data_IF_841641464526
#
_entry.id   IF_841641464526
#
_cell.length_a   1.000
_cell.length_b   1.000
_cell.length_c   1.000
_cell.angle_alpha   90.00
_cell.angle_beta   90.00
_cell.angle_gamma   90.00
#
_symmetry.space_group_name_H-M   'P 1'
#
loop_
_entity.id
_entity.type
_entity.pdbx_description
1 polymer ?
#
# COMPACT_ATOMS: atom_id res chain seq x y z
N UNK A 1 14.38 2.12 -17.57
CA UNK A 1 13.86 3.22 -16.77
C UNK A 1 13.18 2.64 -15.53
N UNK A 2 13.24 3.49 -14.43
CA UNK A 2 13.23 2.73 -13.18
C UNK A 2 12.36 3.65 -12.42
N UNK A 3 11.57 5.16 -13.33
CA UNK A 3 10.81 6.21 -12.32
C UNK A 3 9.52 5.21 -12.19
N UNK A 4 9.54 4.72 -11.06
CA UNK A 4 8.22 3.73 -10.75
C UNK A 4 7.92 3.82 -9.00
N UNK A 5 7.92 4.85 -8.38
CA UNK A 5 8.29 5.35 -6.52
C UNK A 5 7.16 6.07 -6.61
N UNK A 6 6.18 5.51 -5.50
CA UNK A 6 5.01 5.75 -4.54
C UNK A 6 5.10 5.91 -3.36
N UNK A 7 5.20 7.65 -2.80
CA UNK A 7 5.02 7.45 -1.28
C UNK A 7 3.78 8.30 -1.27
N UNK A 8 3.19 7.90 -0.46
CA UNK A 8 1.62 7.60 0.18
C UNK A 8 1.46 7.88 1.57
N UNK A 9 0.62 8.59 2.25
CA UNK A 9 -0.28 8.49 3.48
C UNK A 9 -1.25 8.06 3.82
N UNK A 10 -1.67 7.01 4.60
CA UNK A 10 -2.97 6.41 4.95
C UNK A 10 -3.25 5.66 6.21
N UNK A 11 -4.49 5.61 6.23
CA UNK A 11 -4.59 4.37 7.27
C UNK A 11 -5.28 3.18 7.04
N UNK A 12 -4.64 2.15 7.66
CA UNK A 12 -4.85 0.78 7.20
C UNK A 12 -6.33 0.60 7.76
N UNK A 13 -7.14 -0.20 6.69
CA UNK A 13 -8.68 -0.35 6.59
C UNK A 13 -8.46 -1.93 6.95
N UNK A 14 -8.10 -2.59 6.52
CA UNK A 14 -8.20 -4.14 6.20
C UNK A 14 -6.86 -4.84 6.41
N UNK A 15 -6.40 -5.69 7.03
CA UNK A 15 -5.23 -6.66 7.09
C UNK A 15 -5.61 -8.11 6.90
N UNK A 16 -5.74 -8.63 5.16
CA UNK A 16 -5.75 -10.30 5.03
C UNK A 16 -4.81 -11.27 6.26
N UNK A 17 -4.89 -12.20 6.29
CA UNK A 17 -4.08 -13.16 7.03
C UNK A 17 -3.13 -13.55 6.48
N UNK A 18 -1.57 -13.22 7.12
CA UNK A 18 -0.33 -13.81 6.77
C UNK A 18 -0.27 -14.80 5.53
N UNK A 19 0.04 -15.06 4.83
CA UNK A 19 0.41 -16.01 3.91
C UNK A 19 1.64 -16.72 3.15
N UNK A 20 2.15 -17.65 2.82
CA UNK A 20 3.23 -17.63 2.36
C UNK A 20 3.56 -18.37 0.70
N UNK A 21 4.74 -17.92 -0.03
CA UNK A 21 4.70 -18.81 -0.93
C UNK A 21 5.30 -19.34 -0.86
N UNK A 22 5.31 -20.51 -1.90
CA UNK A 22 5.77 -21.84 -1.99
C UNK A 22 7.66 -21.48 -1.60
N UNK A 23 8.02 -20.88 -1.96
CA UNK A 23 9.57 -20.11 -1.56
C UNK A 23 10.01 -19.79 0.16
N UNK A 24 8.03 -19.68 0.96
CA UNK A 24 8.37 -19.61 2.41
C UNK A 24 8.53 -17.98 2.54
N UNK A 25 8.61 -17.27 1.38
CA UNK A 25 8.26 -15.59 1.82
C UNK A 25 7.02 -15.08 2.09
N UNK A 26 7.13 -14.15 3.27
CA UNK A 26 5.54 -14.76 3.36
C UNK A 26 5.01 -13.19 2.99
N UNK A 27 3.50 -12.76 2.83
CA UNK A 27 2.68 -11.72 1.71
C UNK A 27 2.06 -11.68 2.45
N UNK A 28 1.53 -10.30 2.94
CA UNK A 28 0.31 -9.39 3.58
C UNK A 28 -0.01 -8.47 2.48
N UNK A 29 -1.69 -8.82 2.21
CA UNK A 29 -2.46 -8.00 1.39
C UNK A 29 -3.35 -7.28 2.31
N UNK A 30 -3.32 -5.95 2.09
CA UNK A 30 -4.42 -4.84 2.71
C UNK A 30 -4.74 -3.85 2.07
N UNK A 31 -5.88 -3.40 2.73
CA UNK A 31 -5.76 -2.00 1.65
C UNK A 31 -5.87 -0.42 2.99
N UNK A 32 -5.92 0.19 2.25
CA UNK A 32 -5.61 1.17 2.76
C UNK A 32 -6.53 2.80 2.37
N UNK A 33 -6.45 3.55 3.19
CA UNK A 33 -7.63 4.72 2.60
C UNK A 33 -6.77 6.05 3.03
N UNK A 34 -6.81 7.01 1.78
CA UNK A 34 -5.93 8.17 1.82
C UNK A 34 -7.04 9.22 1.79
N UNK A 35 -6.49 10.51 2.44
CA UNK A 35 -7.25 11.00 2.21
C UNK A 35 -6.22 12.81 2.18
N UNK A 36 -6.00 13.23 1.16
CA UNK A 36 -5.11 14.73 1.16
C UNK A 36 -5.95 16.02 0.27
N UNK A 37 -5.03 17.01 0.48
CA UNK A 37 -5.37 18.04 -0.16
C UNK A 37 -4.79 18.05 -1.35
N UNK A 38 -5.14 18.83 -2.44
CA UNK A 38 -4.26 19.12 -3.59
C UNK A 38 -4.77 19.69 -4.89
N UNK A 39 -3.95 20.40 -5.26
CA UNK A 39 -3.76 21.96 -5.89
C UNK A 39 -4.06 20.98 -7.81
N UNK A 40 -5.26 21.28 -8.56
CA UNK A 40 -5.25 20.99 -9.79
C UNK A 40 -6.23 21.69 -10.63
N UNK A 41 -5.90 22.18 -11.79
CA UNK A 41 -5.94 23.08 -12.57
C UNK A 41 -6.74 24.32 -11.66
N UNK A 42 -5.61 24.60 -10.76
CA UNK A 42 -5.73 26.01 -10.15
C UNK A 42 -6.28 25.76 -9.29
N UNK A 43 -7.30 24.93 -8.58
CA UNK A 43 -7.94 25.17 -7.59
C UNK A 43 -7.49 24.22 -6.54
N UNK A 44 -7.81 24.54 -5.22
CA UNK A 44 -7.66 22.96 -4.13
C UNK A 44 -8.84 22.10 -4.59
N UNK A 45 -8.51 20.83 -3.85
CA UNK A 45 -9.63 20.08 -3.79
C UNK A 45 -9.03 18.61 -3.35
N UNK A 46 -10.18 18.38 -2.72
CA UNK A 46 -10.20 16.74 -1.55
C UNK A 46 -9.81 15.57 -2.59
N UNK A 47 -8.60 14.33 -1.64
CA UNK A 47 -8.56 13.44 -2.88
C UNK A 47 -9.03 12.31 -1.70
N UNK A 48 -9.80 11.50 -2.10
CA UNK A 48 -10.06 10.65 -1.16
C UNK A 48 -10.07 8.80 -2.04
N UNK A 49 -9.44 8.26 -1.96
CA UNK A 49 -9.39 7.21 -2.67
C UNK A 49 -9.13 5.80 -1.78
N UNK A 50 -9.27 4.29 -1.75
CA UNK A 50 -8.88 3.50 -1.09
C UNK A 50 -8.01 2.82 -2.37
N UNK A 51 -6.88 2.47 -1.34
CA UNK A 51 -5.77 1.58 -2.24
C UNK A 51 -5.74 0.05 -2.08
N UNK A 52 -5.38 -0.64 -2.33
CA UNK A 52 -4.79 -2.09 -2.44
C UNK A 52 -3.44 -2.32 -2.43
N UNK A 53 -2.96 -3.24 -1.64
CA UNK A 53 -1.36 -2.61 -1.34
C UNK A 53 -1.25 -4.49 -1.10
N UNK A 54 -0.27 -4.83 -1.36
CA UNK A 54 0.96 -5.81 -1.02
C UNK A 54 2.13 -5.72 -0.47
N UNK A 55 2.71 -6.64 0.64
CA UNK A 55 3.94 -6.56 1.19
C UNK A 55 4.25 -7.78 1.11
N UNK A 56 6.11 -7.59 1.09
CA UNK A 56 6.71 -9.43 0.66
C UNK A 56 7.65 -9.39 2.29
N UNK A 57 7.55 -10.45 2.58
CA UNK A 57 9.35 -10.63 3.76
C UNK A 57 9.07 -9.75 4.77
N UNK A 58 9.98 -9.34 5.36
CA UNK A 58 9.94 -8.46 6.91
C UNK A 58 8.99 -7.34 6.92
N UNK A 59 8.39 -6.34 6.11
CA UNK A 59 7.46 -5.90 5.94
C UNK A 59 6.11 -6.57 6.24
N UNK A 60 5.91 -7.73 5.25
CA UNK A 60 4.79 -8.37 5.41
C UNK A 60 4.34 -8.72 7.25
N UNK A 61 5.63 -8.96 7.75
CA UNK A 61 5.31 -9.55 8.84
C UNK A 61 5.01 -8.31 9.73
N UNK A 62 5.66 -7.32 9.07
CA UNK A 62 5.08 -6.11 10.25
C UNK A 62 4.05 -5.26 9.81
N UNK A 63 3.92 -5.63 8.73
CA UNK A 63 2.01 -5.11 8.53
C UNK A 63 1.10 -5.77 9.32
N UNK A 64 1.15 -7.61 9.53
CA UNK A 64 -0.02 -8.49 10.03
C UNK A 64 -0.26 -7.59 11.28
N UNK A 65 1.00 -7.20 12.11
CA UNK A 65 1.01 -6.64 13.78
C UNK A 65 0.24 -5.41 13.71
N UNK A 66 -0.01 -4.75 12.72
CA UNK A 66 -0.43 -3.11 12.99
C UNK A 66 -1.81 -3.41 13.34
N UNK A 67 -2.34 -2.46 13.82
CA UNK A 67 -3.99 -2.21 13.85
C UNK A 67 -4.69 -1.40 13.38
N UNK A 68 -5.56 -1.69 12.75
CA UNK A 68 -6.45 -1.25 11.51
C UNK A 68 -6.54 -0.01 12.49
N UNK A 69 -6.79 1.20 11.70
CA UNK A 69 -6.66 2.51 11.87
C UNK A 69 -5.55 3.09 11.86
N UNK A 70 -4.27 2.53 12.42
CA UNK A 70 -3.14 3.34 12.16
C UNK A 70 -2.86 3.80 11.08
N UNK A 71 -1.97 5.15 11.16
CA UNK A 71 -1.88 6.31 10.16
C UNK A 71 -0.49 5.60 9.74
N UNK A 72 0.26 6.18 8.51
CA UNK A 72 1.40 5.63 8.29
C UNK A 72 1.98 6.07 6.86
N UNK A 73 3.12 6.04 6.49
CA UNK A 73 3.74 6.60 5.49
C UNK A 73 4.37 5.23 4.77
N UNK A 74 3.33 5.25 3.78
CA UNK A 74 3.86 3.98 2.78
C UNK A 74 4.84 4.43 1.35
N UNK A 75 5.50 3.38 1.20
CA UNK A 75 6.94 3.72 0.54
C UNK A 75 6.75 2.47 -0.82
N UNK A 76 6.51 2.55 -1.53
CA UNK A 76 6.79 1.25 -2.86
C UNK A 76 6.70 1.53 -4.29
N UNK A 77 6.19 0.67 -5.13
CA UNK A 77 5.80 0.73 -6.69
C UNK A 77 4.64 -0.13 -6.96
N UNK A 78 4.12 0.63 -8.28
CA UNK A 78 2.50 0.02 -8.90
C UNK A 78 3.28 -1.04 -9.33
N UNK A 79 2.23 -1.95 -9.49
CA UNK A 79 2.15 -2.79 -10.47
C UNK A 79 1.04 -3.72 -10.32
N UNK A 80 0.79 -4.87 -11.55
CA UNK A 80 -0.06 -5.37 -11.99
C UNK A 80 -0.45 -6.21 -10.96
N UNK A 81 -1.61 -6.51 -9.96
CA UNK A 81 -2.12 -7.84 -9.28
C UNK A 81 -1.90 -8.98 -9.40
N UNK A 82 -1.75 -8.98 -11.29
CA UNK A 82 -1.52 -10.18 -11.15
C UNK A 82 -1.34 -10.01 -13.22
N UNK A 83 -0.40 -11.45 -13.70
CA UNK A 83 -0.61 -10.90 -15.32
C UNK A 83 -1.78 -10.92 -15.72
N UNK A 84 -2.44 -11.14 -15.92
CA UNK A 84 -3.74 -11.50 -16.31
C UNK A 84 -4.68 -9.98 -16.07
N UNK A 85 -4.59 -9.31 -15.04
CA UNK A 85 -5.59 -8.24 -14.51
C UNK A 85 -4.82 -7.13 -14.77
N UNK A 86 -5.47 -6.34 -15.26
CA UNK A 86 -4.92 -4.67 -15.58
C UNK A 86 -5.12 -3.79 -14.16
N UNK A 87 -5.97 -4.40 -12.87
CA UNK A 87 -5.86 -3.47 -11.75
C UNK A 87 -4.37 -2.91 -11.17
N UNK A 88 -4.08 -2.58 -10.67
CA UNK A 88 -2.52 -2.10 -9.81
C UNK A 88 -3.22 -2.55 -8.38
N UNK A 89 -1.77 -2.87 -7.99
CA UNK A 89 -1.80 -2.57 -6.38
C UNK A 89 -0.46 -2.11 -6.09
N UNK A 90 -0.30 -1.53 -4.89
CA UNK A 90 1.07 -0.73 -4.43
C UNK A 90 1.73 -2.11 -3.36
N UNK A 91 2.86 -2.33 -4.19
CA UNK A 91 4.05 -2.54 -3.77
C UNK A 91 4.67 -2.15 -2.84
N UNK A 92 4.23 -2.15 -1.05
CA UNK A 92 5.07 -1.53 -0.12
C UNK A 92 6.14 -2.17 0.22
N UNK A 93 7.49 -1.76 0.13
CA UNK A 93 8.71 -2.00 0.57
C UNK A 93 9.35 -1.02 2.23
N UNK A 94 8.75 -0.25 2.08
CA UNK A 94 9.10 0.66 3.64
C UNK A 94 7.87 1.32 3.77
N UNK A 95 7.91 1.37 5.23
CA UNK A 95 7.01 2.04 5.79
C UNK A 95 7.36 3.17 7.06
N UNK A 96 6.53 4.06 7.35
CA UNK A 96 6.90 4.94 8.74
C UNK A 96 5.95 5.07 9.09
N UNK A 97 5.80 5.37 10.75
CA UNK A 97 4.65 5.42 11.36
C UNK A 97 4.41 6.75 12.02
N UNK A 98 3.30 7.51 11.41
CA UNK A 98 3.48 9.07 11.73
C UNK A 98 2.19 9.52 12.74
#
# INVERSE_FOLDING_TARGET
MNCNQIVICGKILDINSLRYTPAGVAVAEFRISHVSRQIEAGKPRQVECEISAIALAKVAETIVDITPGTKMKLIGFLAKKSRMSLQLVLHVNNIDFI
#
